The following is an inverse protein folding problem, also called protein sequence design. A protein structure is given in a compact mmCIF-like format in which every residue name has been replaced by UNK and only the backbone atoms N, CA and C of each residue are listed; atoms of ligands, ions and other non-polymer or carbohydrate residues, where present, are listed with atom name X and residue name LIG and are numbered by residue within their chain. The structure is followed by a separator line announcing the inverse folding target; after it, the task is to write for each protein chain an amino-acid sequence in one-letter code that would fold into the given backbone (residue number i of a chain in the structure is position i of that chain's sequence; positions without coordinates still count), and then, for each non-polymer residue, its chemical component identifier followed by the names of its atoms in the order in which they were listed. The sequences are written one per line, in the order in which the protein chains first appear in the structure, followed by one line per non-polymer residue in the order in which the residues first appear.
data_IF_909637474850
#
_entry.id   IF_909637474850
#
_cell.length_a   1.000
_cell.length_b   1.000
_cell.length_c   1.000
_cell.angle_alpha   90.00
_cell.angle_beta   90.00
_cell.angle_gamma   90.00
#
_symmetry.space_group_name_H-M   'P 1'
#
loop_
_entity.id
_entity.type
_entity.pdbx_description
1 polymer ?
#
# COMPACT_ATOMS: atom_id res chain seq x y z
N UNK A 1 13.46 16.93 -48.75
CA UNK A 1 12.63 18.32 -47.64
C UNK A 1 13.02 18.04 -46.54
N UNK A 2 14.44 18.86 -46.22
CA UNK A 2 15.30 19.54 -45.11
C UNK A 2 14.66 19.53 -44.20
N UNK A 3 13.08 20.51 -43.87
CA UNK A 3 12.63 20.91 -42.40
C UNK A 3 11.80 20.02 -41.83
N UNK A 4 11.01 18.52 -42.52
CA UNK A 4 10.68 17.68 -41.81
C UNK A 4 11.77 16.75 -40.98
N UNK A 5 12.68 17.08 -41.12
CA UNK A 5 14.05 16.40 -40.58
C UNK A 5 14.00 17.00 -38.92
N UNK A 6 14.16 18.03 -38.93
CA UNK A 6 14.15 19.05 -37.98
C UNK A 6 12.98 19.06 -37.06
N UNK A 7 11.94 19.14 -37.45
CA UNK A 7 10.54 18.45 -36.88
C UNK A 7 10.81 17.66 -36.05
N UNK A 8 11.12 16.20 -36.81
CA UNK A 8 11.29 14.41 -36.10
C UNK A 8 12.23 15.00 -35.24
N UNK A 9 13.40 15.42 -34.95
CA UNK A 9 14.56 15.65 -33.92
C UNK A 9 14.38 16.42 -33.07
N UNK A 10 13.26 17.65 -33.26
CA UNK A 10 12.87 18.44 -32.24
C UNK A 10 11.28 17.13 -31.31
N UNK A 11 10.68 16.82 -32.23
CA UNK A 11 9.56 15.51 -31.27
C UNK A 11 10.47 14.59 -30.86
N UNK A 12 11.84 14.22 -31.19
CA UNK A 12 12.42 12.88 -30.61
C UNK A 12 13.03 13.53 -29.32
N UNK A 13 13.35 14.70 -29.28
CA UNK A 13 14.16 15.47 -28.12
C UNK A 13 13.39 15.52 -27.18
N UNK A 14 11.72 15.95 -27.36
CA UNK A 14 10.71 16.50 -26.30
C UNK A 14 10.32 14.86 -25.86
N UNK A 15 10.60 13.77 -26.34
CA UNK A 15 10.17 12.62 -25.76
C UNK A 15 11.28 12.30 -24.88
N UNK A 16 12.07 12.24 -25.32
CA UNK A 16 13.62 12.27 -24.90
C UNK A 16 13.51 12.73 -23.38
N UNK A 17 13.51 14.05 -23.22
CA UNK A 17 13.42 14.17 -21.94
C UNK A 17 11.96 14.22 -21.30
N UNK A 18 10.87 14.07 -21.52
CA UNK A 18 9.65 13.46 -20.72
C UNK A 18 9.64 11.89 -20.51
N UNK A 19 10.54 11.23 -20.82
CA UNK A 19 11.12 10.10 -20.84
C UNK A 19 12.21 10.46 -19.13
N UNK A 20 13.20 11.26 -19.42
CA UNK A 20 14.24 11.48 -18.45
C UNK A 20 13.49 12.13 -17.38
N UNK A 21 12.46 12.69 -17.55
CA UNK A 21 11.80 13.25 -16.34
C UNK A 21 11.20 12.46 -15.32
N UNK A 22 10.25 10.97 -16.22
CA UNK A 22 9.65 9.87 -15.81
C UNK A 22 11.03 9.21 -14.94
N UNK A 23 11.57 8.69 -15.65
CA UNK A 23 12.83 7.97 -15.10
C UNK A 23 13.56 8.35 -13.95
N UNK A 24 13.46 10.01 -13.53
CA UNK A 24 14.02 11.20 -12.43
C UNK A 24 12.83 10.50 -11.45
N UNK A 25 12.22 10.77 -11.28
CA UNK A 25 10.79 10.34 -10.89
C UNK A 25 10.82 8.80 -10.00
N UNK A 26 11.20 8.07 -11.00
CA UNK A 26 10.73 6.83 -10.36
C UNK A 26 11.77 5.92 -9.76
N UNK A 27 12.96 6.75 -10.01
CA UNK A 27 14.19 6.58 -9.06
C UNK A 27 13.81 7.28 -7.51
N UNK A 28 13.50 8.61 -7.20
CA UNK A 28 13.47 9.21 -6.57
C UNK A 28 12.43 8.37 -5.59
N UNK A 29 10.81 7.70 -6.37
CA UNK A 29 9.90 6.81 -5.52
C UNK A 29 10.44 5.54 -5.11
N UNK A 30 11.65 5.00 -6.02
CA UNK A 30 12.86 3.93 -5.38
C UNK A 30 13.36 4.31 -4.67
N UNK A 31 14.21 5.59 -4.26
CA UNK A 31 14.53 5.84 -2.76
C UNK A 31 13.81 5.92 -1.58
N UNK A 32 12.29 6.38 -1.78
CA UNK A 32 11.41 6.65 -0.61
C UNK A 32 11.20 5.24 -0.24
N UNK A 33 10.94 4.53 -1.39
CA UNK A 33 10.42 3.44 -0.87
C UNK A 33 11.84 2.41 -0.31
N UNK A 34 12.77 2.21 -0.38
CA UNK A 34 13.77 2.24 0.49
C UNK A 34 13.98 2.21 1.65
N UNK A 35 13.93 4.22 1.93
CA UNK A 35 14.14 5.02 2.67
C UNK A 35 12.69 4.32 3.98
N UNK A 36 11.61 3.78 3.35
CA UNK A 36 10.30 3.18 4.02
C UNK A 36 10.85 1.90 4.81
N UNK A 37 11.60 1.02 3.89
CA UNK A 37 11.92 -0.35 4.41
C UNK A 37 13.09 0.00 5.32
N UNK A 38 14.04 0.89 5.40
CA UNK A 38 14.97 1.11 6.24
C UNK A 38 14.24 1.39 7.55
N UNK A 39 13.52 2.32 7.60
CA UNK A 39 12.97 2.86 8.73
C UNK A 39 11.83 2.10 9.79
N UNK A 40 11.14 1.02 8.55
CA UNK A 40 10.46 -0.08 8.85
C UNK A 40 10.98 -1.52 9.47
N UNK A 41 12.26 -1.88 9.17
CA UNK A 41 13.34 -2.41 9.44
C UNK A 41 13.73 -2.24 10.86
N UNK A 42 14.26 -0.69 10.99
CA UNK A 42 14.74 -0.11 12.40
C UNK A 42 13.92 -0.22 13.93
N UNK A 43 12.43 0.18 12.84
CA UNK A 43 11.26 0.07 14.58
C UNK A 43 11.35 -1.14 14.52
N UNK A 44 11.16 -2.09 13.51
CA UNK A 44 11.14 -3.75 13.93
C UNK A 44 12.28 -4.13 14.94
N UNK A 45 14.15 -3.82 14.99
CA UNK A 45 14.37 -4.27 15.43
C UNK A 45 14.97 -3.38 17.12
N UNK A 46 14.37 -2.50 17.06
CA UNK A 46 14.19 -1.47 18.32
C UNK A 46 13.31 -1.44 19.25
N UNK A 47 12.04 -2.05 18.87
CA UNK A 47 10.79 -2.50 19.32
C UNK A 47 10.81 -3.13 20.22
N UNK A 48 10.89 -2.56 21.38
CA UNK A 48 10.56 -3.94 22.63
C UNK A 48 9.37 -4.82 22.71
N UNK A 49 9.47 -5.81 22.30
CA UNK A 49 8.50 -7.08 22.41
C UNK A 49 7.89 -7.34 23.76
N UNK A 50 8.35 -6.92 24.99
CA UNK A 50 7.57 -7.03 26.00
C UNK A 50 6.84 -5.46 26.50
N UNK A 51 6.99 -4.48 25.84
CA UNK A 51 5.75 -2.84 25.98
C UNK A 51 4.52 -3.94 26.35
N UNK A 52 3.91 -2.90 27.44
CA UNK A 52 2.28 -3.09 27.27
C UNK A 52 1.65 -2.89 26.38
N UNK A 53 2.06 -1.32 25.61
CA UNK A 53 1.37 -1.00 24.91
C UNK A 53 1.57 -1.46 23.43
N UNK A 54 2.21 -2.16 22.92
CA UNK A 54 2.80 -3.39 21.68
C UNK A 54 1.75 -4.14 22.12
N UNK A 55 1.57 -4.79 23.48
CA UNK A 55 0.68 -6.48 23.56
C UNK A 55 -0.90 -5.84 23.39
N UNK A 56 -1.29 -4.58 23.88
CA UNK A 56 -2.51 -3.99 24.11
C UNK A 56 -2.71 -4.51 22.67
N UNK A 57 -1.97 -3.10 21.81
CA UNK A 57 -2.16 -3.36 20.44
C UNK A 57 -2.46 -4.35 19.02
N UNK A 58 -1.79 -5.65 19.82
CA UNK A 58 -1.40 -6.38 19.09
C UNK A 58 -2.85 -7.50 19.53
N UNK A 59 -3.27 -7.61 20.28
CA UNK A 59 -4.29 -8.24 20.93
C UNK A 59 -5.99 -7.38 20.22
N UNK A 60 -5.67 -6.06 20.36
CA UNK A 60 -6.65 -5.06 19.75
C UNK A 60 -6.92 -5.93 18.45
N UNK A 61 -5.80 -5.77 17.55
CA UNK A 61 -6.12 -5.98 16.09
C UNK A 61 -6.41 -8.15 15.91
N UNK A 62 -5.76 -8.60 16.94
CA UNK A 62 -6.18 -10.11 17.03
C UNK A 62 -7.71 -10.16 17.19
N UNK A 63 -8.13 -9.46 18.06
CA UNK A 63 -10.06 -9.27 18.47
C UNK A 63 -10.63 -8.70 17.07
N UNK A 64 -10.15 -7.89 16.66
CA UNK A 64 -10.53 -7.29 15.40
C UNK A 64 -10.45 -8.27 14.53
N UNK A 65 -10.03 -9.56 14.56
CA UNK A 65 -9.76 -10.22 13.44
C UNK A 65 -9.05 -10.19 12.66
N UNK A 66 -8.28 -9.61 12.43
CA UNK A 66 -6.85 -8.64 11.75
C UNK A 66 -5.61 -10.13 11.54
N UNK A 67 -5.71 -10.75 9.94
CA UNK A 67 -4.87 -11.47 9.43
C UNK A 67 -3.82 -10.67 8.79
N UNK A 68 -2.55 -10.12 8.95
CA UNK A 68 -1.54 -9.72 7.67
C UNK A 68 -1.41 -10.68 7.41
N UNK A 69 -1.09 -10.25 5.53
CA UNK A 69 -0.50 -11.10 4.44
C UNK A 69 0.58 -11.80 5.25
N UNK A 70 1.32 -13.13 4.57
CA UNK A 70 2.85 -13.42 4.91
C UNK A 70 3.67 -12.79 4.47
N UNK A 71 2.95 -11.87 3.73
CA UNK A 71 4.52 -11.38 2.53
C UNK A 71 3.29 -9.74 2.08
N UNK A 72 4.39 -8.49 2.54
CA UNK A 72 3.66 -7.14 2.04
C UNK A 72 3.20 -7.33 0.46
N UNK A 73 2.18 -6.96 0.63
CA UNK A 73 1.63 -6.22 -0.51
C UNK A 73 1.67 -4.91 -1.01
N UNK A 74 2.86 -4.84 -2.28
CA UNK A 74 3.78 -3.49 -2.34
C UNK A 74 2.63 -3.32 -3.57
N UNK A 75 1.99 -1.92 -3.66
CA UNK A 75 1.04 -0.97 -4.79
C UNK A 75 2.32 -0.82 -5.37
N UNK A 76 1.87 -0.53 -7.32
CA UNK A 76 3.16 0.10 -7.91
C UNK A 76 2.95 1.43 -7.83
N UNK A 77 4.27 1.95 -7.85
CA UNK A 77 4.64 3.56 -7.62
C UNK A 77 5.37 3.86 -8.96
N UNK A 78 6.33 3.20 -9.76
CA UNK A 78 6.32 3.38 -11.04
C UNK A 78 5.59 4.51 -11.55
N UNK A 79 5.70 5.88 -12.42
CA UNK A 79 5.23 6.44 -13.79
C UNK A 79 5.53 5.28 -14.78
N UNK A 80 4.93 4.63 -15.42
CA UNK A 80 4.73 3.79 -16.42
C UNK A 80 3.38 4.20 -17.35
N UNK A 81 3.65 3.64 -18.30
CA UNK A 81 2.08 3.70 -19.11
C UNK A 81 0.93 3.64 -18.10
N UNK A 82 -0.12 4.47 -18.26
CA UNK A 82 -1.50 4.03 -17.13
C UNK A 82 -2.29 2.75 -17.52
N UNK A 83 -2.40 2.18 -18.67
CA UNK A 83 -3.05 1.07 -18.84
C UNK A 83 -2.34 -0.22 -17.71
N UNK A 84 -0.92 0.11 -17.86
CA UNK A 84 -0.01 -1.57 -17.29
C UNK A 84 -0.26 -0.87 -15.57
N UNK A 85 -0.21 0.68 -15.91
CA UNK A 85 -0.12 1.03 -14.15
C UNK A 85 -1.42 0.93 -13.59
N UNK A 86 -2.52 0.99 -14.30
CA UNK A 86 -3.99 0.37 -14.06
C UNK A 86 -4.17 -1.17 -13.54
N UNK A 87 -3.84 -1.99 -14.78
CA UNK A 87 -3.51 -3.03 -14.46
C UNK A 87 -3.09 -4.00 -13.15
N UNK A 88 -2.03 -3.18 -12.92
CA UNK A 88 -0.78 -3.32 -11.34
C UNK A 88 -1.60 -3.12 -10.41
N UNK A 89 -2.48 -1.95 -10.51
CA UNK A 89 -3.07 -1.21 -8.85
C UNK A 89 -4.40 -2.34 -8.69
N UNK A 90 -4.81 -2.53 -9.66
CA UNK A 90 -6.09 -3.80 -9.82
C UNK A 90 -5.62 -4.89 -9.14
N UNK A 91 -4.57 -5.76 -9.40
CA UNK A 91 -3.93 -6.50 -8.94
C UNK A 91 -4.00 -6.73 -7.78
N UNK A 92 -2.87 -5.49 -6.98
CA UNK A 92 -2.55 -5.34 -5.71
C UNK A 92 -3.74 -4.92 -5.20
N UNK A 93 -4.83 -4.10 -5.33
CA UNK A 93 -6.31 -4.05 -4.98
C UNK A 93 -6.75 -5.29 -4.64
N UNK A 94 -6.95 -6.11 -5.41
CA UNK A 94 -7.86 -6.98 -5.56
C UNK A 94 -6.78 -8.56 -4.57
N UNK A 95 -5.87 -8.62 -4.25
CA UNK A 95 -4.70 -9.11 -3.29
C UNK A 95 -5.03 -8.59 -1.82
N UNK A 96 -5.15 -7.16 -1.55
CA UNK A 96 -5.38 -6.17 -0.32
C UNK A 96 -6.98 -7.24 -0.07
N UNK A 97 -7.51 -7.17 -0.45
CA UNK A 97 -9.11 -7.58 -0.65
C UNK A 97 -9.30 -8.56 0.33
N UNK A 98 -8.25 -9.61 -0.12
CA UNK A 98 -8.13 -11.11 0.62
C UNK A 98 -7.98 -10.94 2.18
N UNK A 99 -7.41 -9.65 3.11
CA UNK A 99 -6.65 -9.26 3.93
C UNK A 99 -7.63 -8.48 4.58
N UNK A 100 -8.58 -7.82 3.92
CA UNK A 100 -9.49 -6.73 4.41
C UNK A 100 -10.23 -7.52 5.85
N UNK A 101 -10.41 -6.41 6.85
CA UNK A 101 -11.09 -7.40 8.08
C UNK A 101 -12.69 -6.75 7.53
N UNK A 102 -13.55 -7.74 7.72
CA UNK A 102 -15.06 -7.24 7.56
C UNK A 102 -15.64 -6.33 8.50
N UNK A 103 -16.26 -5.20 8.17
CA UNK A 103 -16.70 -4.30 9.20
C UNK A 103 -17.40 -4.70 10.55
N UNK A 104 -17.62 -4.27 11.37
CA UNK A 104 -17.87 -4.93 12.55
C UNK A 104 -19.73 -4.90 12.62
N UNK A 105 -20.00 -6.41 12.63
CA UNK A 105 -21.39 -6.86 12.69
C UNK A 105 -21.90 -5.59 14.00
N UNK A 106 -23.50 -4.84 13.01
CA UNK A 106 -24.11 -4.11 13.73
C UNK A 106 -24.98 -4.63 14.44
N UNK A 107 -24.65 -4.83 15.90
CA UNK A 107 -25.63 -5.83 16.66
C UNK A 107 -26.83 -5.02 17.46
N UNK A 108 -28.14 -5.46 17.15
CA UNK A 108 -29.30 -4.90 17.41
C UNK A 108 -29.05 -4.85 19.34
N UNK A 109 -29.67 -3.56 20.02
CA UNK A 109 -29.84 -3.18 21.03
C UNK A 109 -30.73 -4.71 22.03
N UNK A 110 -31.66 -5.21 21.20
CA UNK A 110 -32.68 -6.36 21.88
C UNK A 110 -31.31 -7.73 22.10
N UNK A 111 -30.60 -7.69 21.06
CA UNK A 111 -29.52 -9.30 21.09
C UNK A 111 -28.38 -8.84 22.00
N UNK A 112 -27.99 -7.21 22.44
CA UNK A 112 -27.43 -6.99 23.30
C UNK A 112 -27.74 -7.23 24.82
N UNK A 113 -29.24 -6.65 24.84
CA UNK A 113 -29.71 -6.82 26.07
C UNK A 113 -29.56 -8.32 26.82
N UNK A 114 -30.24 -9.60 25.35
CA UNK A 114 -30.38 -10.77 26.02
C UNK A 114 -29.41 -11.31 26.21
N UNK A 115 -28.03 -10.85 25.90
CA UNK A 115 -26.55 -11.37 26.11
C UNK A 115 -26.46 -11.23 27.76
N UNK A 116 -27.12 -10.00 28.24
CA UNK A 116 -26.84 -9.95 29.80
C UNK A 116 -27.71 -10.72 30.25
N UNK A 117 -28.78 -10.59 29.90
CA UNK A 117 -29.99 -11.38 30.78
C UNK A 117 -29.79 -12.79 31.02
N UNK A 118 -29.03 -13.32 30.16
CA UNK A 118 -28.68 -14.63 30.17
C UNK A 118 -27.06 -15.35 31.24
N UNK A 119 -26.69 -14.11 31.46
CA UNK A 119 -25.30 -14.42 32.60
C UNK A 119 -25.64 -14.53 34.05
N UNK A 120 -27.23 -14.92 35.15
CA UNK A 120 -27.03 -14.78 36.17
C UNK A 120 -27.58 -16.42 36.40
#
# INVERSE_FOLDING_TARGET
MPHQDVAALLKDSAARDTQSARDSENIARLVDRLDYLLNFDYVGATTDPDDPDVKRERERRKEAGFKPPPLPILAPVALRDPDVTAELAERARAEHQKYEVPPPRKVSLRELMARFDGRR
#
